data_IF_430334822430
#
_entry.id   IF_430334822430
#
_cell.length_a   1.000
_cell.length_b   1.000
_cell.length_c   1.000
_cell.angle_alpha   90.00
_cell.angle_beta   90.00
_cell.angle_gamma   90.00
#
_symmetry.space_group_name_H-M   'P 1'
#
loop_
_entity.id
_entity.type
_entity.pdbx_description
1 polymer ?
#
# COMPACT_ATOMS: atom_id res chain seq x y z
N UNK A 1 94.64 -168.15 126.76
CA UNK A 1 95.56 -167.40 127.71
C UNK A 1 95.74 -166.20 127.74
N UNK A 2 95.69 -165.65 128.56
CA UNK A 2 95.70 -164.30 128.61
C UNK A 2 96.84 -163.29 127.77
N UNK A 3 96.41 -162.92 126.43
CA UNK A 3 98.19 -162.21 126.21
C UNK A 3 98.62 -160.85 126.97
N UNK A 4 99.60 -160.91 127.48
CA UNK A 4 99.86 -159.12 128.06
C UNK A 4 101.04 -158.65 126.85
N UNK A 5 101.27 -157.81 127.64
CA UNK A 5 102.54 -156.82 127.13
C UNK A 5 103.89 -157.12 126.69
N UNK A 6 104.14 -158.53 127.63
CA UNK A 6 105.42 -158.61 127.27
C UNK A 6 105.07 -160.13 126.04
N UNK A 7 103.94 -161.07 126.31
CA UNK A 7 103.48 -161.71 125.15
C UNK A 7 103.91 -160.71 123.73
N UNK A 8 103.27 -159.64 123.96
CA UNK A 8 103.44 -158.96 122.84
C UNK A 8 104.70 -158.19 122.47
N UNK A 9 105.85 -157.92 123.16
CA UNK A 9 107.15 -157.95 122.52
C UNK A 9 107.80 -159.01 122.47
N UNK A 10 107.55 -160.37 123.13
CA UNK A 10 108.30 -161.28 122.51
C UNK A 10 107.95 -161.63 121.53
N UNK A 11 106.19 -161.73 120.92
CA UNK A 11 105.94 -161.81 119.45
C UNK A 11 106.43 -161.36 118.62
N UNK A 12 106.88 -159.50 118.76
CA UNK A 12 107.68 -158.76 118.21
C UNK A 12 108.68 -159.36 117.89
N UNK A 13 109.55 -159.47 119.09
CA UNK A 13 111.16 -160.09 118.63
C UNK A 13 110.98 -161.44 117.96
N UNK A 14 110.01 -162.31 118.23
CA UNK A 14 109.85 -163.46 117.48
C UNK A 14 109.83 -162.99 115.57
N UNK A 15 109.02 -161.89 115.39
CA UNK A 15 108.55 -162.04 113.79
C UNK A 15 109.78 -160.79 113.68
N UNK A 16 110.70 -160.19 113.97
CA UNK A 16 111.97 -160.17 113.65
C UNK A 16 113.19 -160.71 113.83
N UNK A 17 113.36 -162.08 114.77
CA UNK A 17 114.19 -163.26 113.92
C UNK A 17 113.97 -164.11 113.64
N UNK A 18 112.44 -163.95 113.25
CA UNK A 18 111.53 -165.06 111.92
C UNK A 18 110.95 -164.72 110.66
N UNK A 19 111.80 -164.28 110.02
CA UNK A 19 111.24 -163.48 108.30
C UNK A 19 109.97 -164.02 107.92
N UNK A 20 110.37 -165.06 108.28
CA UNK A 20 108.77 -165.84 107.54
C UNK A 20 107.11 -166.06 108.20
N UNK A 21 107.54 -165.42 109.24
CA UNK A 21 106.50 -165.34 110.41
C UNK A 21 105.67 -163.99 110.47
N UNK A 22 106.72 -162.79 110.17
CA UNK A 22 106.44 -161.35 109.44
C UNK A 22 105.52 -161.23 108.07
N UNK A 23 106.28 -162.07 107.30
CA UNK A 23 105.58 -162.53 105.70
C UNK A 23 104.44 -162.58 106.05
N UNK A 24 103.85 -163.82 106.62
CA UNK A 24 102.14 -164.17 106.83
C UNK A 24 101.23 -163.15 107.69
N UNK A 25 102.09 -162.30 108.41
CA UNK A 25 101.20 -161.64 109.04
C UNK A 25 101.14 -160.20 108.29
N UNK A 26 101.93 -159.96 107.73
CA UNK A 26 101.94 -158.92 106.50
C UNK A 26 100.84 -159.16 105.63
N UNK A 27 100.74 -160.61 105.56
CA UNK A 27 99.52 -161.02 104.40
C UNK A 27 98.18 -161.02 105.07
N UNK A 28 98.25 -161.30 105.90
CA UNK A 28 96.90 -161.00 106.71
C UNK A 28 96.45 -160.10 106.81
N UNK A 29 97.04 -159.30 107.77
CA UNK A 29 97.34 -157.68 107.93
C UNK A 29 96.83 -156.69 106.78
N UNK A 30 97.81 -156.86 105.88
CA UNK A 30 97.63 -155.82 104.45
C UNK A 30 97.50 -156.54 103.49
N UNK A 31 95.88 -156.38 102.98
CA UNK A 31 95.28 -157.24 101.98
C UNK A 31 96.17 -156.56 100.98
N UNK A 32 95.76 -156.66 99.74
CA UNK A 32 95.65 -155.97 98.31
C UNK A 32 95.31 -154.56 98.25
N UNK A 33 93.79 -154.60 98.73
CA UNK A 33 93.37 -153.42 99.10
C UNK A 33 93.65 -152.33 99.84
N UNK A 34 94.46 -152.76 101.29
CA UNK A 34 95.67 -151.63 101.65
C UNK A 34 96.36 -151.16 100.93
N UNK A 35 97.32 -152.14 100.21
CA UNK A 35 98.65 -152.12 99.19
C UNK A 35 98.11 -151.26 97.94
N UNK A 36 97.18 -151.08 97.42
CA UNK A 36 96.31 -150.27 96.38
C UNK A 36 95.95 -148.74 96.62
N UNK A 37 95.73 -148.97 98.06
CA UNK A 37 95.19 -147.49 98.59
C UNK A 37 96.18 -146.19 98.26
N UNK A 38 97.28 -146.29 98.24
CA UNK A 38 98.26 -144.92 97.74
C UNK A 38 98.07 -144.91 96.42
N UNK A 39 97.75 -145.87 95.46
CA UNK A 39 97.52 -145.69 93.92
C UNK A 39 96.19 -145.19 93.74
N UNK A 40 95.01 -145.65 94.43
CA UNK A 40 93.99 -145.04 94.28
C UNK A 40 94.19 -143.48 94.94
N UNK A 41 94.97 -142.79 95.74
CA UNK A 41 95.16 -141.81 96.62
C UNK A 41 95.54 -140.56 95.24
N UNK A 42 96.68 -141.56 94.65
CA UNK A 42 97.51 -140.60 93.55
C UNK A 42 96.45 -140.17 92.41
N UNK A 43 95.13 -141.34 91.94
CA UNK A 43 94.64 -141.30 91.05
C UNK A 43 93.45 -140.60 91.29
N UNK A 44 93.18 -139.99 92.24
CA UNK A 44 91.96 -139.50 93.27
C UNK A 44 92.42 -138.10 93.19
N UNK A 45 94.21 -137.69 93.69
CA UNK A 45 94.77 -136.28 93.79
C UNK A 45 94.75 -135.91 92.10
N UNK A 46 94.96 -136.76 91.35
CA UNK A 46 95.24 -136.17 89.70
C UNK A 46 93.48 -135.83 89.31
N UNK A 47 92.51 -137.01 89.37
CA UNK A 47 91.52 -135.92 89.15
C UNK A 47 90.74 -135.10 89.88
N UNK A 48 91.15 -134.45 90.75
CA UNK A 48 91.40 -133.40 91.99
C UNK A 48 91.92 -132.14 91.27
N UNK A 49 92.87 -132.76 90.74
CA UNK A 49 93.41 -131.86 89.94
C UNK A 49 93.08 -131.42 88.42
N UNK A 50 92.82 -132.18 87.95
CA UNK A 50 92.03 -132.02 86.35
C UNK A 50 90.20 -131.40 86.79
N UNK A 51 89.81 -131.79 88.01
CA UNK A 51 88.78 -131.05 88.13
C UNK A 51 89.29 -129.95 88.68
N UNK A 52 90.05 -128.79 89.56
CA UNK A 52 90.66 -127.41 89.82
C UNK A 52 90.92 -126.61 88.71
N UNK A 53 91.73 -127.41 87.70
CA UNK A 53 91.93 -127.02 86.32
C UNK A 53 90.21 -126.69 85.36
N UNK A 54 89.44 -127.44 85.45
CA UNK A 54 88.33 -127.58 84.82
C UNK A 54 87.78 -126.01 85.25
N UNK A 55 87.64 -125.96 87.02
CA UNK A 55 86.53 -125.12 87.62
C UNK A 55 87.71 -123.69 87.37
N UNK A 56 89.05 -123.91 86.92
CA UNK A 56 89.31 -122.48 86.71
C UNK A 56 89.72 -121.83 85.23
N UNK A 57 89.05 -123.07 84.41
CA UNK A 57 88.73 -122.77 83.24
C UNK A 57 86.88 -122.24 83.34
N UNK A 58 86.27 -122.92 84.01
CA UNK A 58 85.00 -122.38 83.68
C UNK A 58 85.09 -120.83 84.70
N UNK A 59 85.70 -120.83 85.71
CA UNK A 59 85.63 -119.18 86.27
C UNK A 59 85.93 -117.92 85.33
N UNK A 60 87.27 -118.72 84.23
CA UNK A 60 87.85 -117.51 83.28
C UNK A 60 86.83 -117.34 82.31
N UNK A 61 85.81 -118.53 81.86
CA UNK A 61 85.50 -118.29 81.21
C UNK A 61 83.93 -117.37 81.19
N UNK A 62 83.42 -117.64 82.70
CA UNK A 62 82.42 -116.77 83.69
C UNK A 62 83.00 -115.25 83.51
N UNK A 63 84.32 -115.20 83.91
CA UNK A 63 84.64 -113.66 84.24
C UNK A 63 84.67 -112.74 82.70
N UNK A 64 85.02 -114.19 81.77
CA UNK A 64 84.89 -113.60 80.21
C UNK A 64 83.53 -113.29 80.02
N UNK A 65 82.80 -114.05 80.22
CA UNK A 65 80.86 -113.30 80.00
C UNK A 65 80.51 -112.69 80.82
N UNK A 66 80.82 -112.11 81.72
CA UNK A 66 80.65 -111.14 82.74
C UNK A 66 81.13 -109.60 81.83
N UNK A 67 82.09 -109.69 81.64
CA UNK A 67 82.75 -108.51 80.79
C UNK A 67 82.33 -108.18 79.71
N UNK A 68 82.01 -109.58 78.90
CA UNK A 68 80.88 -109.19 77.30
C UNK A 68 79.39 -108.90 77.72
N UNK A 69 79.09 -109.74 78.86
CA UNK A 69 77.53 -109.18 79.59
C UNK A 69 77.48 -107.30 80.01
N UNK A 70 78.65 -106.97 80.68
CA UNK A 70 78.92 -105.12 81.01
C UNK A 70 79.29 -104.64 80.28
N UNK A 71 80.27 -104.80 78.70
CA UNK A 71 79.89 -104.48 77.17
C UNK A 71 78.69 -104.23 76.35
N UNK A 72 78.15 -105.01 76.65
CA UNK A 72 76.78 -105.41 76.42
C UNK A 72 75.63 -104.94 76.83
N UNK A 73 75.79 -103.90 78.20
CA UNK A 73 74.83 -103.71 78.88
C UNK A 73 75.17 -101.86 78.74
N UNK A 74 76.78 -101.73 78.57
CA UNK A 74 77.05 -100.15 77.73
C UNK A 74 76.64 -99.69 76.37
N UNK A 75 76.79 -101.14 75.64
CA UNK A 75 76.06 -100.84 74.36
C UNK A 75 74.69 -100.89 74.32
N UNK A 76 73.92 -101.23 75.17
CA UNK A 76 72.28 -101.09 75.10
C UNK A 76 71.85 -99.53 75.68
N UNK A 77 72.44 -99.27 77.18
CA UNK A 77 72.37 -98.21 77.34
C UNK A 77 72.60 -96.49 76.38
N UNK A 78 73.71 -97.32 75.48
CA UNK A 78 74.02 -95.89 74.38
C UNK A 78 73.14 -95.76 73.34
N UNK A 79 72.12 -96.87 73.54
CA UNK A 79 71.12 -96.98 71.99
C UNK A 79 69.98 -96.45 72.99
N UNK A 80 69.83 -96.90 74.09
CA UNK A 80 68.48 -95.84 74.95
C UNK A 80 68.67 -94.82 75.00
N UNK A 81 69.83 -94.00 75.28
CA UNK A 81 70.19 -92.53 74.64
C UNK A 81 70.01 -92.13 73.39
N UNK A 82 70.29 -92.66 72.95
CA UNK A 82 70.24 -92.20 71.48
C UNK A 82 68.76 -92.54 70.73
N UNK A 83 67.74 -93.61 71.65
CA UNK A 83 66.63 -93.64 71.32
C UNK A 83 65.52 -92.58 71.35
N UNK A 84 66.13 -92.23 73.13
CA UNK A 84 65.39 -91.16 73.46
C UNK A 84 65.82 -90.04 73.30
N UNK A 85 66.76 -89.83 72.65
CA UNK A 85 67.23 -88.38 71.86
C UNK A 85 66.53 -88.27 70.31
N UNK A 86 66.06 -89.60 69.68
CA UNK A 86 65.81 -89.65 68.44
C UNK A 86 64.11 -89.21 68.37
N UNK A 87 64.06 -89.74 69.75
CA UNK A 87 61.92 -89.54 70.06
C UNK A 87 62.09 -88.39 70.13
N UNK A 88 62.80 -87.30 71.05
CA UNK A 88 62.60 -85.84 70.90
C UNK A 88 62.99 -85.15 69.97
N UNK A 89 64.03 -85.85 68.77
CA UNK A 89 64.04 -85.11 67.61
C UNK A 89 62.60 -85.14 66.95
N UNK A 90 62.23 -86.06 67.06
CA UNK A 90 61.10 -86.74 66.48
C UNK A 90 60.23 -86.08 66.12
N UNK A 91 59.43 -85.69 67.81
CA UNK A 91 58.51 -84.61 68.38
C UNK A 91 58.77 -83.04 67.91
N UNK A 92 59.98 -82.98 68.54
CA UNK A 92 60.44 -81.22 67.87
C UNK A 92 59.99 -80.98 66.05
N UNK A 93 60.36 -81.84 65.08
CA UNK A 93 59.90 -81.90 63.98
C UNK A 93 58.22 -82.54 63.46
N UNK A 94 57.63 -82.88 64.74
CA UNK A 94 56.18 -82.89 64.30
C UNK A 94 55.77 -81.57 64.72
N UNK A 95 55.91 -81.16 65.94
CA UNK A 95 55.60 -79.58 66.15
C UNK A 95 55.69 -78.64 65.13
N UNK A 96 56.99 -78.75 64.66
CA UNK A 96 57.73 -77.64 63.73
C UNK A 96 56.83 -77.76 61.97
N UNK A 97 55.97 -79.47 61.72
CA UNK A 97 55.34 -79.83 60.83
C UNK A 97 54.01 -79.24 61.21
N UNK A 98 53.36 -79.14 62.05
CA UNK A 98 52.22 -78.73 62.72
C UNK A 98 52.00 -77.06 62.28
N UNK A 99 52.96 -76.43 63.01
CA UNK A 99 53.46 -75.04 62.76
C UNK A 99 53.06 -74.83 61.67
N UNK A 100 53.86 -75.27 60.42
CA UNK A 100 53.79 -75.12 58.98
C UNK A 100 52.83 -75.61 58.28
N UNK A 101 51.91 -76.56 58.60
CA UNK A 101 50.75 -76.48 58.52
C UNK A 101 49.64 -75.61 59.07
N UNK A 102 49.58 -74.90 59.92
CA UNK A 102 48.75 -73.74 60.55
C UNK A 102 49.38 -72.42 59.85
N UNK A 103 50.26 -73.08 59.39
CA UNK A 103 50.92 -71.24 58.41
C UNK A 103 50.25 -71.84 57.58
N UNK A 104 50.47 -72.86 56.98
CA UNK A 104 49.76 -72.43 55.17
C UNK A 104 48.25 -72.77 54.92
N UNK A 105 47.41 -73.24 56.05
CA UNK A 105 46.10 -73.13 56.15
C UNK A 105 45.38 -71.40 56.06
N UNK A 106 46.23 -70.54 57.15
CA UNK A 106 46.80 -69.06 57.01
C UNK A 106 46.36 -68.62 55.58
N UNK A 107 47.53 -69.11 54.72
CA UNK A 107 48.25 -68.44 53.93
C UNK A 107 46.96 -68.70 52.52
N UNK A 108 46.04 -70.24 52.79
CA UNK A 108 45.31 -70.26 51.78
C UNK A 108 44.01 -69.34 52.40
N UNK A 109 43.82 -69.14 53.20
CA UNK A 109 42.15 -68.20 53.35
C UNK A 109 43.12 -66.74 53.40
N UNK A 110 44.00 -66.63 53.56
CA UNK A 110 44.33 -65.23 53.25
C UNK A 110 44.52 -64.59 51.22
N UNK A 111 44.76 -66.23 50.59
CA UNK A 111 44.21 -66.05 49.10
C UNK A 111 42.82 -66.26 49.24
N UNK A 112 42.35 -66.85 49.09
CA UNK A 112 40.41 -66.98 49.39
C UNK A 112 40.03 -65.66 49.32
N UNK A 113 40.71 -64.88 50.43
CA UNK A 113 39.99 -63.78 50.88
C UNK A 113 40.43 -62.44 49.64
N UNK A 114 41.29 -62.53 49.37
CA UNK A 114 41.87 -61.97 47.96
C UNK A 114 41.14 -62.09 46.93
N UNK A 115 40.72 -63.05 46.25
CA UNK A 115 40.23 -63.94 45.43
C UNK A 115 38.84 -63.35 45.16
N UNK A 116 38.13 -63.07 46.57
CA UNK A 116 37.03 -62.56 46.87
C UNK A 116 37.11 -61.06 46.83
N UNK A 117 37.91 -60.43 47.07
CA UNK A 117 38.06 -59.36 46.66
C UNK A 117 38.15 -58.51 45.74
N UNK A 118 39.02 -59.48 44.72
CA UNK A 118 39.55 -59.64 43.43
C UNK A 118 38.25 -59.52 42.96
N UNK A 119 37.37 -60.61 42.82
CA UNK A 119 36.33 -60.57 41.97
C UNK A 119 35.22 -59.12 42.64
N UNK A 120 35.05 -59.02 43.45
CA UNK A 120 34.38 -57.70 44.00
C UNK A 120 34.79 -56.16 43.32
N UNK A 121 35.95 -56.15 42.99
CA UNK A 121 36.36 -55.35 42.06
C UNK A 121 36.48 -55.62 40.99
N UNK A 122 36.13 -56.55 40.08
CA UNK A 122 36.30 -56.73 38.87
C UNK A 122 34.31 -56.72 38.72
N UNK A 123 33.84 -56.97 39.76
CA UNK A 123 32.29 -56.42 39.40
C UNK A 123 32.08 -55.28 39.33
N UNK A 124 32.66 -54.38 40.21
CA UNK A 124 32.99 -53.18 40.62
C UNK A 124 33.39 -52.07 38.85
N UNK A 125 34.04 -52.51 38.44
CA UNK A 125 34.90 -52.05 37.25
C UNK A 125 33.83 -52.62 36.11
N UNK A 126 33.04 -53.82 36.04
CA UNK A 126 31.73 -53.81 35.19
C UNK A 126 31.14 -52.58 35.16
N UNK A 127 30.46 -52.91 36.38
CA UNK A 127 29.60 -51.62 36.80
C UNK A 127 29.51 -50.28 36.30
N UNK A 128 30.71 -49.45 36.50
CA UNK A 128 31.61 -48.51 35.91
C UNK A 128 31.50 -48.79 34.35
N UNK A 129 31.84 -49.41 33.87
CA UNK A 129 32.13 -49.30 32.47
C UNK A 129 30.89 -49.68 31.58
N UNK A 130 29.56 -49.82 32.62
CA UNK A 130 28.44 -49.60 31.84
C UNK A 130 28.08 -48.70 32.07
N UNK A 131 28.35 -47.94 33.19
CA UNK A 131 27.91 -46.59 33.47
C UNK A 131 28.35 -45.64 32.45
N UNK A 132 29.60 -45.94 31.89
CA UNK A 132 30.21 -44.78 31.05
C UNK A 132 29.72 -45.10 29.76
N UNK A 133 29.56 -46.08 29.34
CA UNK A 133 28.61 -46.62 28.16
C UNK A 133 27.25 -45.63 28.44
N UNK A 134 26.86 -45.89 29.12
CA UNK A 134 25.33 -45.34 29.22
C UNK A 134 25.23 -43.79 29.30
N UNK A 135 26.70 -43.31 30.14
CA UNK A 135 26.39 -41.36 29.83
C UNK A 135 27.32 -40.95 28.52
N UNK A 136 27.94 -42.43 27.88
CA UNK A 136 28.75 -41.69 26.89
C UNK A 136 27.22 -41.62 25.62
N UNK A 137 26.17 -42.69 25.14
CA UNK A 137 24.88 -42.56 24.96
C UNK A 137 23.94 -41.59 25.01
N UNK A 138 23.98 -41.18 26.45
CA UNK A 138 23.54 -40.07 26.86
C UNK A 138 23.79 -38.71 26.42
N UNK A 139 24.92 -38.76 26.20
CA UNK A 139 25.67 -37.47 25.95
C UNK A 139 25.86 -37.62 24.25
N UNK A 140 25.62 -38.59 23.33
CA UNK A 140 25.30 -38.59 21.91
C UNK A 140 23.76 -37.99 21.57
N UNK A 141 22.99 -38.83 22.53
CA UNK A 141 21.67 -37.97 22.69
C UNK A 141 21.14 -36.75 22.49
N UNK A 142 21.99 -36.16 23.65
CA UNK A 142 21.73 -34.53 24.06
C UNK A 142 22.50 -33.66 22.66
N UNK A 143 23.79 -34.15 22.65
CA UNK A 143 24.47 -33.73 21.17
C UNK A 143 23.49 -33.70 19.69
N UNK A 144 22.94 -34.74 19.42
CA UNK A 144 21.83 -34.47 18.79
C UNK A 144 20.69 -33.95 18.90
N UNK A 145 20.14 -33.37 20.06
CA UNK A 145 19.59 -32.89 20.21
C UNK A 145 20.02 -31.31 20.47
N UNK A 146 21.12 -30.78 20.91
CA UNK A 146 21.59 -29.28 20.38
C UNK A 146 21.54 -29.43 18.85
N UNK A 147 22.14 -29.72 18.33
CA UNK A 147 22.11 -30.23 16.76
C UNK A 147 20.66 -29.68 16.16
N UNK A 148 19.84 -30.45 16.51
CA UNK A 148 18.38 -30.37 15.99
C UNK A 148 17.72 -28.77 16.54
N UNK A 149 18.04 -28.31 17.67
CA UNK A 149 17.74 -26.72 18.41
C UNK A 149 18.43 -25.72 17.53
N UNK A 150 19.39 -26.29 17.15
CA UNK A 150 20.72 -25.67 16.37
C UNK A 150 19.64 -25.07 14.85
N UNK A 151 19.52 -26.50 14.14
CA UNK A 151 19.00 -26.24 12.87
C UNK A 151 17.73 -25.49 12.94
N UNK A 152 16.63 -25.83 14.20
CA UNK A 152 15.42 -24.76 14.61
C UNK A 152 15.66 -23.19 14.55
N UNK A 153 16.81 -22.89 15.28
CA UNK A 153 17.42 -21.49 15.61
C UNK A 153 17.40 -20.61 13.95
N UNK A 154 18.28 -21.34 12.96
CA UNK A 154 18.41 -20.93 11.79
C UNK A 154 17.67 -20.86 11.14
N UNK A 155 16.50 -21.84 10.96
CA UNK A 155 14.88 -21.67 10.47
C UNK A 155 14.54 -20.66 10.58
N UNK A 156 14.42 -20.62 11.98
CA UNK A 156 13.51 -19.11 13.02
C UNK A 156 14.12 -17.85 12.45
N UNK A 157 15.64 -17.54 12.15
CA UNK A 157 16.45 -16.50 11.74
C UNK A 157 15.86 -16.43 10.36
N UNK A 158 16.42 -17.20 9.50
CA UNK A 158 15.80 -17.17 8.12
C UNK A 158 14.34 -16.99 8.14
N UNK A 159 13.19 -16.90 8.83
CA UNK A 159 12.07 -16.78 9.06
C UNK A 159 11.76 -15.48 9.25
N UNK A 160 12.96 -15.06 10.55
CA UNK A 160 12.91 -13.28 10.50
C UNK A 160 13.15 -12.67 9.54
N UNK A 161 14.34 -12.72 8.97
CA UNK A 161 14.45 -11.97 7.93
C UNK A 161 13.46 -11.98 6.66
N UNK A 162 13.13 -12.84 6.47
CA UNK A 162 11.91 -12.50 5.30
C UNK A 162 10.86 -11.88 5.81
N UNK A 163 10.45 -12.06 6.80
CA UNK A 163 9.52 -11.04 7.44
C UNK A 163 9.89 -9.94 7.90
N UNK A 164 10.91 -9.23 8.05
CA UNK A 164 11.40 -7.89 8.21
C UNK A 164 12.00 -7.87 6.71
N UNK A 165 12.07 -8.25 5.52
CA UNK A 165 11.93 -7.93 4.45
C UNK A 165 10.52 -7.46 3.94
N UNK A 166 9.47 -8.33 4.28
CA UNK A 166 8.27 -7.85 4.35
C UNK A 166 7.54 -6.97 4.66
N UNK A 167 8.05 -6.78 5.41
CA UNK A 167 7.49 -5.62 6.53
C UNK A 167 8.08 -4.16 5.77
N UNK A 168 9.57 -4.55 5.24
CA UNK A 168 10.16 -3.23 4.54
C UNK A 168 9.76 -2.65 3.16
N UNK A 169 8.90 -3.87 2.39
CA UNK A 169 7.93 -3.64 1.26
C UNK A 169 6.50 -3.31 1.54
N UNK A 170 6.07 -3.33 2.84
CA UNK A 170 5.35 -2.48 3.18
C UNK A 170 4.82 -1.41 3.83
N UNK A 171 6.41 -0.81 4.11
CA UNK A 171 6.59 0.77 4.71
C UNK A 171 6.82 1.50 3.36
N UNK A 172 7.60 1.11 2.56
CA UNK A 172 8.26 1.45 1.04
C UNK A 172 6.49 1.67 0.08
N UNK A 173 5.42 0.97 0.31
CA UNK A 173 4.10 0.82 -0.24
C UNK A 173 3.21 1.98 0.78
N UNK A 174 3.19 1.67 1.99
CA UNK A 174 3.12 3.20 2.45
C UNK A 174 3.57 4.71 1.94
N UNK A 175 4.50 4.74 2.06
CA UNK A 175 5.46 5.68 1.91
C UNK A 175 4.65 6.44 0.28
N UNK A 176 4.43 5.31 -0.68
CA UNK A 176 4.28 5.57 -2.12
C UNK A 176 2.28 6.11 -1.77
N UNK A 177 1.76 5.11 -1.30
CA UNK A 177 0.44 5.64 -0.92
C UNK A 177 0.15 7.19 -0.68
N UNK A 178 1.02 7.29 0.82
CA UNK A 178 0.74 8.51 0.94
C UNK A 178 1.37 9.76 -0.27
N UNK A 179 2.65 9.76 -0.97
CA UNK A 179 2.68 10.63 -2.15
C UNK A 179 1.65 10.89 -2.73
N UNK A 180 1.00 9.33 -3.24
CA UNK A 180 -0.25 9.38 -3.86
C UNK A 180 -1.60 10.39 -3.87
N UNK A 181 -1.60 10.30 -2.19
CA UNK A 181 -2.97 10.78 -1.42
C UNK A 181 -2.69 12.21 -1.58
N UNK A 182 -0.88 13.04 -1.22
CA UNK A 182 -1.13 13.90 -1.26
C UNK A 182 -1.16 14.90 -2.74
N UNK A 183 -0.91 13.99 -3.70
CA UNK A 183 -0.50 14.34 -4.95
C UNK A 183 -2.17 14.76 -5.24
N UNK A 184 -3.32 13.51 -4.68
CA UNK A 184 -4.54 13.99 -4.96
C UNK A 184 -5.27 15.21 -4.20
N UNK A 185 -4.84 15.11 -3.14
CA UNK A 185 -5.42 16.83 -2.81
C UNK A 185 -4.71 17.99 -3.21
N UNK A 186 -3.76 17.74 -3.90
CA UNK A 186 -3.45 18.81 -4.46
C UNK A 186 -4.10 19.09 -5.76
N UNK A 187 -4.24 18.20 -6.38
CA UNK A 187 -5.20 17.99 -7.72
C UNK A 187 -6.75 18.74 -7.46
N UNK A 188 -7.31 17.98 -5.99
CA UNK A 188 -8.54 18.64 -5.89
C UNK A 188 -8.55 19.86 -5.62
N UNK A 189 -7.34 20.01 -5.00
CA UNK A 189 -7.85 21.88 -4.26
C UNK A 189 -7.33 22.27 -5.52
N UNK A 190 -6.87 22.27 -6.83
CA UNK A 190 -6.42 22.81 -8.09
C UNK A 190 -7.84 23.18 -8.84
N UNK A 191 -8.73 22.36 -8.44
CA UNK A 191 -9.98 21.52 -9.12
C UNK A 191 -10.88 22.39 -8.17
N UNK A 192 -11.17 22.83 -7.46
CA UNK A 192 -11.77 23.48 -6.19
C UNK A 192 -11.34 24.80 -6.65
N UNK A 193 -10.84 25.42 -6.43
CA UNK A 193 -9.81 26.80 -7.55
C UNK A 193 -10.55 27.02 -8.41
N UNK A 194 -10.18 25.94 -9.49
CA UNK A 194 -10.75 26.34 -11.11
C UNK A 194 -12.43 26.30 -10.61
N UNK A 195 -13.34 25.27 -10.15
CA UNK A 195 -14.50 25.33 -9.83
C UNK A 195 -15.17 27.24 -9.34
N UNK A 196 -14.20 27.69 -8.37
CA UNK A 196 -14.83 28.81 -7.95
C UNK A 196 -14.69 29.94 -8.84
N UNK A 197 -13.10 29.97 -9.73
CA UNK A 197 -13.27 30.88 -10.88
C UNK A 197 -14.41 30.63 -12.22
N UNK A 198 -14.83 29.50 -12.32
CA UNK A 198 -15.71 29.66 -13.39
C UNK A 198 -17.00 29.79 -12.57
N UNK A 199 -17.43 29.67 -11.51
CA UNK A 199 -18.95 30.39 -10.37
C UNK A 199 -18.53 32.00 -10.58
N UNK A 200 -17.15 32.18 -10.27
CA UNK A 200 -17.59 33.94 -10.65
C UNK A 200 -17.33 34.42 -12.20
N UNK A 201 -16.60 33.66 -13.05
CA UNK A 201 -17.02 34.09 -14.57
C UNK A 201 -18.69 34.03 -14.73
N UNK A 202 -19.64 32.77 -14.49
CA UNK A 202 -20.91 32.81 -14.50
C UNK A 202 -21.68 33.66 -13.94
N UNK A 203 -21.26 34.18 -12.50
CA UNK A 203 -22.03 35.40 -12.42
C UNK A 203 -21.68 36.61 -12.54
N UNK A 204 -20.81 37.04 -12.83
CA UNK A 204 -20.17 38.21 -13.92
C UNK A 204 -20.90 37.91 -15.17
N UNK A 205 -20.51 37.32 -16.05
CA UNK A 205 -21.87 36.86 -17.00
C UNK A 205 -23.10 36.94 -17.21
N UNK A 206 -24.22 36.81 -15.93
CA UNK A 206 -25.32 36.67 -15.58
C UNK A 206 -25.42 38.74 -15.49
N UNK A 207 -25.02 39.27 -14.77
CA UNK A 207 -24.69 40.07 -14.50
C UNK A 207 -24.69 41.57 -15.90
N UNK A 208 -23.93 41.10 -16.46
CA UNK A 208 -23.85 41.59 -17.97
C UNK A 208 -24.84 41.27 -18.75
N UNK A 209 -25.25 39.77 -18.62
CA UNK A 209 -26.39 39.44 -19.02
C UNK A 209 -27.90 40.57 -18.76
N UNK A 210 -28.08 40.86 -17.56
CA UNK A 210 -29.18 41.39 -16.93
C UNK A 210 -28.90 42.89 -17.86
N UNK A 211 -27.38 43.40 -17.10
CA UNK A 211 -27.43 44.72 -18.07
C UNK A 211 -28.07 44.62 -19.34
N UNK A 212 -27.14 43.98 -20.30
CA UNK A 212 -27.65 44.26 -21.78
C UNK A 212 -29.12 44.05 -22.00
N UNK A 213 -29.63 43.33 -20.69
CA UNK A 213 -31.03 43.19 -21.12
C UNK A 213 -32.12 44.78 -21.03
N UNK A 214 -31.38 45.56 -20.03
CA UNK A 214 -31.96 46.70 -19.59
C UNK A 214 -31.71 47.86 -20.69
N UNK A 215 -30.37 47.55 -20.94
CA UNK A 215 -29.95 48.79 -21.98
C UNK A 215 -31.00 48.33 -23.35
N UNK A 216 -31.27 46.61 -23.55
CA UNK A 216 -32.51 46.87 -24.66
C UNK A 216 -33.80 47.57 -24.53
N UNK A 217 -34.18 47.15 -22.84
CA UNK A 217 -35.44 47.64 -22.32
C UNK A 217 -35.58 49.09 -23.22
N UNK A 218 -34.65 50.10 -22.78
CA UNK A 218 -34.29 51.67 -22.73
C UNK A 218 -34.35 52.08 -23.95
N UNK A 219 -33.56 51.12 -25.03
CA UNK A 219 -33.08 51.41 -26.28
C UNK A 219 -35.08 51.12 -27.23
N UNK A 220 -35.67 49.97 -26.77
CA UNK A 220 -36.61 49.72 -26.92
C UNK A 220 -37.77 50.90 -27.10
N UNK A 221 -37.85 51.23 -25.81
CA UNK A 221 -38.58 52.59 -25.47
C UNK A 221 -38.60 53.76 -25.79
N UNK A 222 -37.00 54.39 -26.31
CA UNK A 222 -36.52 55.45 -26.62
C UNK A 222 -36.97 55.56 -28.60
N UNK A 223 -37.08 53.99 -29.02
CA UNK A 223 -37.21 53.32 -30.39
C UNK A 223 -38.72 53.83 -30.58
N UNK A 224 -40.15 54.04 -29.67
CA UNK A 224 -41.08 54.07 -29.26
C UNK A 224 -41.35 55.70 -29.51
N UNK A 225 -40.62 56.05 -28.58
CA UNK A 225 -40.88 57.47 -28.40
C UNK A 225 -40.34 58.34 -29.76
N UNK A 226 -39.31 57.80 -30.57
CA UNK A 226 -39.06 58.13 -31.36
C UNK A 226 -39.57 58.70 -32.50
N UNK A 227 -40.27 57.47 -32.61
CA UNK A 227 -41.15 56.97 -33.39
C UNK A 227 -42.61 57.39 -33.42
N UNK A 228 -42.91 57.79 -32.58
CA UNK A 228 -43.89 59.29 -32.17
C UNK A 228 -43.46 60.25 -32.64
N UNK A 229 -42.58 60.65 -32.21
CA UNK A 229 -41.75 62.20 -32.46
C UNK A 229 -41.98 62.21 -34.27
N UNK A 230 -41.42 61.08 -34.96
CA UNK A 230 -41.13 60.64 -36.78
C UNK A 230 -42.79 60.94 -37.30
N UNK A 231 -43.63 60.57 -36.59
CA UNK A 231 -45.10 60.89 -37.21
C UNK A 231 -46.00 61.83 -36.72
N UNK A 232 -45.22 62.86 -35.19
CA UNK A 232 -45.85 63.92 -35.66
C UNK A 232 -44.78 65.11 -35.93
N UNK A 233 -43.93 64.96 -36.69
CA UNK A 233 -42.84 65.81 -37.78
C UNK A 233 -43.63 65.65 -38.72
N UNK A 234 -43.61 64.38 -39.54
CA UNK A 234 -45.02 64.17 -40.46
C UNK A 234 -45.79 64.71 -40.73
N UNK A 235 -46.73 64.96 -39.58
CA UNK A 235 -48.45 65.26 -39.68
C UNK A 235 -47.82 67.20 -39.54
N UNK A 236 -46.69 67.95 -38.87
CA UNK A 236 -46.53 68.81 -39.20
C UNK A 236 -45.93 69.67 -40.53
N UNK A 237 -44.90 68.65 -40.92
CA UNK A 237 -44.76 68.75 -42.49
C UNK A 237 -45.66 69.05 -43.28
N UNK A 238 -46.81 67.67 -43.37
CA UNK A 238 -48.02 68.42 -44.42
C UNK A 238 -48.70 69.49 -44.19
N UNK A 239 -48.92 69.86 -42.64
CA UNK A 239 -49.33 71.29 -42.83
C UNK A 239 -48.62 72.66 -43.41
N UNK A 240 -47.43 72.32 -42.79
CA UNK A 240 -46.59 73.19 -43.91
C UNK A 240 -46.50 73.36 -44.73
N UNK A 241 -46.32 72.50 -45.69
CA UNK A 241 -46.87 72.13 -46.98
C UNK A 241 -48.32 72.55 -47.49
N UNK A 242 -49.44 72.34 -46.59
CA UNK A 242 -50.21 73.23 -47.76
C UNK A 242 -50.56 74.92 -47.45
N UNK A 243 -50.10 75.44 -46.06
CA UNK A 243 -50.00 76.69 -45.83
C UNK A 243 -49.19 77.05 -47.02
N UNK A 244 -47.72 76.40 -47.37
CA UNK A 244 -47.15 77.09 -48.66
C UNK A 244 -47.88 77.08 -49.45
N UNK A 245 -48.16 75.94 -50.05
CA UNK A 245 -49.67 76.23 -51.03
C UNK A 245 -50.12 76.87 -50.99
N UNK A 246 -51.18 77.61 -50.42
CA UNK A 246 -52.10 78.62 -49.86
C UNK A 246 -51.19 79.84 -50.11
N UNK A 247 -50.59 80.32 -49.96
CA UNK A 247 -49.37 81.23 -49.55
C UNK A 247 -48.73 81.66 -51.13
N UNK A 248 -48.72 80.53 -51.73
CA UNK A 248 -48.03 80.42 -53.12
C UNK A 248 -49.24 80.88 -54.11
N UNK A 249 -50.20 80.25 -53.77
CA UNK A 249 -51.85 81.23 -54.70
C UNK A 249 -51.53 82.29 -54.85
N UNK A 250 -51.66 83.02 -52.99
CA UNK A 250 -52.31 84.64 -52.50
C UNK A 250 -51.13 85.40 -53.36
N UNK A 251 -50.00 84.61 -53.19
CA UNK A 251 -48.61 85.56 -53.77
C UNK A 251 -48.85 86.34 -55.76
N UNK A 252 -49.56 84.98 -56.50
CA UNK A 252 -49.72 85.13 -57.86
C UNK A 252 -51.02 85.89 -58.40
N UNK A 253 -52.09 85.29 -57.75
CA UNK A 253 -52.76 86.42 -57.64
C UNK A 253 -52.61 88.32 -57.30
N UNK A 254 -51.76 88.47 -56.14
CA UNK A 254 -51.32 89.71 -55.87
C UNK A 254 -49.94 90.28 -57.07
N UNK A 255 -49.55 89.35 -57.58
CA UNK A 255 -48.72 89.51 -58.96
C UNK A 255 -49.34 90.11 -60.28
N UNK A 256 -50.08 89.28 -59.88
CA UNK A 256 -51.22 89.80 -61.62
C UNK A 256 -52.09 91.13 -61.57
N UNK A 257 -52.71 91.08 -60.11
CA UNK A 257 -53.03 92.37 -60.09
C UNK A 257 -52.20 93.80 -60.11
N UNK A 258 -51.04 93.54 -59.07
CA UNK A 258 -49.85 94.54 -58.94
C UNK A 258 -48.99 95.33 -60.68
N UNK A 259 -49.30 94.11 -61.41
CA UNK A 259 -48.52 94.01 -62.66
C UNK A 259 -49.41 93.96 -63.80
N UNK A 260 -50.91 94.28 -63.79
CA UNK A 260 -52.13 93.95 -64.32
C UNK A 260 -51.32 94.78 -65.64
N UNK A 261 -50.69 95.93 -65.21
CA UNK A 261 -50.59 96.49 -67.03
C UNK A 261 -49.53 95.86 -67.60
N UNK A 262 -48.38 95.15 -66.85
CA UNK A 262 -47.11 94.52 -67.53
C UNK A 262 -48.15 92.77 -68.24
N UNK A 263 -48.75 92.35 -67.86
CA UNK A 263 -49.66 91.16 -67.93
C UNK A 263 -50.81 91.52 -68.82
N UNK A 264 -51.86 92.34 -69.21
CA UNK A 264 -52.94 92.53 -69.75
C UNK A 264 -52.73 93.98 -70.83
N UNK A 265 -51.48 94.40 -70.64
CA UNK A 265 -50.88 95.53 -71.69
C UNK A 265 -50.94 95.40 -72.83
N UNK A 266 -50.41 94.39 -73.19
CA UNK A 266 -50.09 93.37 -74.76
C UNK A 266 -51.87 93.70 -75.27
N UNK A 267 -52.33 93.43 -74.34
CA UNK A 267 -54.28 92.95 -74.91
C UNK A 267 -54.91 94.25 -75.17
N UNK A 268 -55.03 94.95 -73.98
CA UNK A 268 -55.58 96.56 -73.70
C UNK A 268 -55.31 97.71 -74.01
N UNK A 269 -55.43 98.60 -74.42
CA UNK A 269 -54.92 100.10 -74.39
C UNK A 269 -55.43 100.65 -72.85
N UNK A 270 -54.37 101.39 -72.13
CA UNK A 270 -54.96 101.81 -70.83
C UNK A 270 -55.21 100.73 -69.46
N UNK A 271 -55.18 99.21 -69.62
CA UNK A 271 -55.64 98.64 -68.52
C UNK A 271 -55.89 99.50 -67.67
N UNK A 272 -56.64 98.84 -66.33
CA UNK A 272 -57.10 99.39 -65.26
C UNK A 272 -57.32 98.16 -64.79
N UNK A 273 -57.37 98.01 -63.38
CA UNK A 273 -57.72 96.82 -62.42
C UNK A 273 -58.91 97.82 -62.26
N UNK A 274 -60.52 96.51 -61.55
CA UNK A 274 -61.55 97.36 -61.75
C UNK A 274 -61.71 97.05 -60.41
N UNK A 275 -62.00 97.76 -59.31
CA UNK A 275 -62.92 97.38 -58.26
C UNK A 275 -63.73 96.93 -57.83
N UNK A 276 -64.33 95.56 -58.14
CA UNK A 276 -65.47 95.08 -58.00
C UNK A 276 -66.83 95.79 -57.17
N UNK A 277 -66.29 96.17 -55.50
CA UNK A 277 -66.87 97.17 -55.22
C UNK A 277 -67.92 98.32 -55.73
N UNK A 278 -66.88 98.96 -56.81
CA UNK A 278 -67.67 100.01 -57.74
C UNK A 278 -69.24 99.49 -58.71
N UNK A 279 -68.63 98.48 -58.89
CA UNK A 279 -69.90 97.23 -59.59
C UNK A 279 -70.92 96.94 -59.05
N UNK A 280 -70.63 96.74 -57.59
CA UNK A 280 -72.01 95.82 -56.64
C UNK A 280 -73.56 96.30 -57.03
N UNK A 281 -73.72 97.35 -57.08
CA UNK A 281 -74.95 97.67 -57.18
C UNK A 281 -75.40 97.22 -59.09
N UNK A 282 -74.64 97.49 -59.37
CA UNK A 282 -74.83 96.89 -60.77
C UNK A 282 -75.10 95.16 -60.99
N UNK A 283 -74.46 94.58 -60.13
CA UNK A 283 -74.34 93.69 -60.15
C UNK A 283 -75.61 92.48 -59.08
N UNK A 284 -76.02 93.35 -58.64
CA UNK A 284 -77.01 92.93 -57.77
C UNK A 284 -78.24 93.30 -58.17
N UNK A 285 -78.76 94.24 -59.22
CA UNK A 285 -79.68 94.77 -59.66
C UNK A 285 -80.07 93.22 -60.76
N UNK A 286 -78.90 92.08 -61.63
CA UNK A 286 -78.84 91.81 -62.40
C UNK A 286 -78.95 90.26 -62.61
N UNK A 287 -78.42 89.98 -61.41
CA UNK A 287 -77.57 88.83 -61.03
C UNK A 287 -78.46 88.03 -59.40
N UNK A 288 -78.66 86.67 -59.00
CA UNK A 288 -79.22 86.11 -57.90
C UNK A 288 -78.14 86.29 -56.70
N UNK A 289 -78.48 86.42 -55.40
CA UNK A 289 -77.64 86.23 -54.43
C UNK A 289 -76.40 85.50 -54.50
N UNK A 290 -76.61 84.30 -55.33
CA UNK A 290 -75.26 83.23 -55.19
C UNK A 290 -74.90 83.46 -56.66
N UNK A 291 -75.14 83.83 -57.43
CA UNK A 291 -74.60 84.55 -58.22
C UNK A 291 -73.56 85.52 -58.32
N UNK A 292 -73.76 86.39 -57.45
CA UNK A 292 -73.17 87.33 -57.29
C UNK A 292 -72.34 87.14 -56.63
N UNK A 293 -72.57 86.26 -55.76
CA UNK A 293 -71.26 86.13 -54.75
C UNK A 293 -70.15 85.05 -55.29
N UNK A 294 -70.41 84.42 -56.36
CA UNK A 294 -69.62 83.87 -57.18
C UNK A 294 -68.50 84.55 -58.47
N UNK A 295 -69.97 85.54 -58.68
CA UNK A 295 -68.72 86.75 -59.45
C UNK A 295 -67.86 87.80 -58.32
N UNK A 296 -68.57 87.64 -57.25
CA UNK A 296 -67.39 88.18 -55.68
C UNK A 296 -66.09 87.80 -55.76
N UNK A 297 -65.84 86.34 -56.07
CA UNK A 297 -64.42 85.20 -55.83
C UNK A 297 -64.14 85.48 -57.24
N UNK A 298 -64.63 86.29 -57.98
CA UNK A 298 -63.27 86.71 -59.26
C UNK A 298 -61.86 87.06 -58.74
N UNK A 299 -60.75 86.62 -58.88
CA UNK A 299 -59.48 87.03 -58.72
C UNK A 299 -58.89 88.43 -59.04
N UNK A 300 -59.68 88.69 -60.47
CA UNK A 300 -59.09 89.90 -61.11
C UNK A 300 -60.25 90.48 -61.94
N UNK A 301 -60.50 91.56 -62.20
CA UNK A 301 -61.29 92.19 -62.99
C UNK A 301 -60.17 93.38 -63.38
N UNK A 302 -59.94 93.52 -65.55
CA UNK A 302 -59.84 94.68 -65.83
C UNK A 302 -60.16 94.87 -66.74
N UNK A 303 -60.41 96.24 -66.57
CA UNK A 303 -61.08 96.79 -68.25
C UNK A 303 -59.86 97.88 -68.88
N UNK A 304 -59.93 98.04 -70.23
CA UNK A 304 -59.53 98.59 -71.14
C UNK A 304 -59.92 98.15 -72.31
N UNK A 305 -59.44 99.64 -73.49
CA UNK A 305 -59.88 98.89 -74.79
C UNK A 305 -58.97 98.18 -75.34
N UNK A 306 -59.52 97.04 -76.19
CA UNK A 306 -58.68 96.27 -77.40
C UNK A 306 -57.91 97.10 -78.08
N UNK A 307 -56.43 96.15 -77.63
CA UNK A 307 -55.23 97.30 -78.43
C UNK A 307 -55.02 97.73 -79.87
N UNK A 308 -56.04 96.47 -80.53
CA UNK A 308 -55.94 95.31 -82.25
C UNK A 308 -57.25 96.47 -82.88
N UNK A 309 -57.74 96.87 -81.99
CA UNK A 309 -59.34 97.33 -82.53
C UNK A 309 -59.34 98.63 -81.75
N UNK A 310 -58.90 100.11 -82.03
CA UNK A 310 -59.07 100.87 -80.95
C UNK A 310 -60.61 101.76 -81.09
N UNK A 311 -61.12 101.26 -82.23
CA UNK A 311 -62.95 101.73 -82.15
C UNK A 311 -63.98 100.62 -81.30
N UNK A 312 -63.45 99.31 -81.21
CA UNK A 312 -64.24 98.56 -80.19
C UNK A 312 -64.66 99.36 -78.82
N UNK A 313 -65.21 99.05 -78.13
CA UNK A 313 -66.03 99.56 -77.02
C UNK A 313 -64.79 98.82 -75.77
N UNK A 314 -64.91 99.60 -74.63
CA UNK A 314 -64.02 99.38 -73.38
C UNK A 314 -64.85 97.61 -72.75
N UNK A 315 -63.77 96.56 -72.62
CA UNK A 315 -63.52 95.37 -72.46
C UNK A 315 -63.36 95.06 -70.89
N UNK A 316 -64.22 94.27 -70.44
CA UNK A 316 -63.81 93.93 -69.16
C UNK A 316 -62.82 92.57 -69.04
N UNK A 317 -61.88 92.33 -68.41
CA UNK A 317 -61.88 90.56 -68.78
C UNK A 317 -61.73 90.07 -67.09
N UNK A 318 -62.39 89.11 -67.06
CA UNK A 318 -62.83 88.65 -66.12
C UNK A 318 -61.69 87.26 -65.51
N UNK A 319 -60.74 87.43 -65.28
CA UNK A 319 -59.62 86.57 -64.31
C UNK A 319 -59.85 85.67 -63.73
N UNK A 320 -59.28 84.64 -63.89
CA UNK A 320 -59.02 83.77 -62.78
C UNK A 320 -57.45 82.85 -62.51
N UNK A 321 -56.93 83.38 -61.38
CA UNK A 321 -55.35 82.89 -61.45
C UNK A 321 -55.52 81.76 -60.54
N UNK A 322 -54.56 80.93 -60.79
CA UNK A 322 -53.50 79.52 -60.33
C UNK A 322 -52.31 79.48 -60.48
N UNK A 323 -51.72 79.27 -59.73
CA UNK A 323 -50.42 78.35 -60.12
C UNK A 323 -50.12 77.05 -61.02
N UNK A 324 -50.93 76.20 -61.05
CA UNK A 324 -51.75 75.54 -61.81
C UNK A 324 -52.84 75.74 -62.83
N UNK A 325 -53.50 76.11 -63.71
CA UNK A 325 -54.28 76.14 -64.24
C UNK A 325 -55.16 75.11 -64.55
N UNK A 326 -56.00 74.38 -64.23
CA UNK A 326 -56.63 73.00 -64.50
C UNK A 326 -58.37 73.31 -65.06
N UNK A 327 -58.65 72.83 -65.39
CA UNK A 327 -60.12 72.65 -66.03
C UNK A 327 -61.42 73.49 -65.57
N UNK A 328 -61.36 73.14 -63.93
CA UNK A 328 -62.02 73.87 -62.92
C UNK A 328 -61.72 75.47 -63.31
N UNK A 329 -60.30 76.11 -63.45
CA UNK A 329 -60.26 77.43 -63.42
C UNK A 329 -60.92 78.11 -64.91
N UNK A 330 -60.86 77.41 -65.80
CA UNK A 330 -61.21 77.36 -66.90
C UNK A 330 -62.79 77.73 -66.76
N UNK A 331 -63.43 77.23 -66.39
CA UNK A 331 -65.01 76.79 -66.04
C UNK A 331 -65.46 78.23 -65.45
N UNK A 332 -64.27 78.52 -63.71
CA UNK A 332 -64.77 79.43 -63.47
C UNK A 332 -64.52 81.01 -64.30
N UNK A 333 -63.68 81.29 -64.81
CA UNK A 333 -63.42 82.44 -65.50
C UNK A 333 -64.58 82.38 -66.67
N UNK A 334 -65.10 81.16 -67.36
CA UNK A 334 -66.02 81.42 -68.75
C UNK A 334 -67.23 81.90 -67.71
N UNK A 335 -67.70 80.97 -66.54
CA UNK A 335 -68.85 81.59 -65.72
C UNK A 335 -68.95 82.40 -65.52
N UNK A 336 -68.20 82.74 -64.38
CA UNK A 336 -67.92 84.23 -63.42
C UNK A 336 -67.63 85.90 -65.27
N UNK A 337 -67.46 85.03 -66.31
CA UNK A 337 -67.71 86.37 -67.15
C UNK A 337 -68.89 86.47 -67.87
N UNK A 338 -69.64 85.25 -68.14
CA UNK A 338 -70.86 85.15 -68.45
C UNK A 338 -71.56 85.48 -67.63
N UNK A 339 -71.91 85.44 -66.16
CA UNK A 339 -72.13 86.34 -65.33
C UNK A 339 -71.98 88.18 -65.49
N UNK A 340 -71.07 88.43 -65.57
CA UNK A 340 -70.71 89.91 -65.54
C UNK A 340 -71.24 90.37 -66.98
N UNK A 341 -71.08 89.30 -68.37
CA UNK A 341 -72.36 89.87 -69.38
C UNK A 341 -73.93 90.09 -69.26
N UNK A 342 -74.33 89.13 -68.53
CA UNK A 342 -75.73 89.17 -67.88
C UNK A 342 -76.09 90.38 -67.23
N UNK A 343 -75.17 90.84 -66.58
CA UNK A 343 -75.15 92.13 -65.73
C UNK A 343 -74.63 93.69 -66.59
N UNK A 344 -74.22 93.39 -67.90
CA UNK A 344 -74.43 94.58 -68.94
C UNK A 344 -73.11 94.90 -69.23
N UNK A 345 -71.80 93.94 -68.55
CA UNK A 345 -70.47 94.32 -68.74
C UNK A 345 -70.06 93.66 -69.98
N UNK A 346 -69.32 94.08 -70.98
CA UNK A 346 -68.40 93.06 -72.25
C UNK A 346 -67.67 92.17 -71.28
N UNK A 347 -67.36 91.20 -70.62
CA UNK A 347 -66.31 91.02 -70.45
C UNK A 347 -66.28 89.60 -71.09
N UNK A 348 -64.69 89.52 -70.96
CA UNK A 348 -64.04 88.44 -71.36
C UNK A 348 -63.32 87.26 -70.48
N UNK A 349 -63.71 86.20 -70.48
CA UNK A 349 -63.47 85.02 -70.06
C UNK A 349 -61.53 85.13 -70.24
N UNK A 350 -60.91 85.27 -69.09
CA UNK A 350 -59.31 84.84 -68.86
C UNK A 350 -59.05 83.85 -67.38
N UNK A 351 -57.93 83.32 -68.34
CA UNK A 351 -57.24 82.31 -67.09
C UNK A 351 -55.66 82.60 -67.01
N UNK A 352 -55.45 82.78 -65.77
CA UNK A 352 -53.79 83.15 -65.49
C UNK A 352 -53.02 82.42 -64.79
N UNK A 353 -51.87 82.27 -65.14
CA UNK A 353 -51.35 81.32 -64.30
C UNK A 353 -50.02 80.67 -64.52
N UNK A 354 -49.12 79.95 -63.80
CA UNK A 354 -47.53 79.79 -64.24
C UNK A 354 -47.47 78.60 -65.45
N UNK A 355 -48.52 77.72 -65.39
CA UNK A 355 -48.54 76.55 -65.77
C UNK A 355 -49.58 76.00 -66.27
N UNK A 356 -50.31 75.45 -67.42
CA UNK A 356 -51.77 75.11 -68.00
C UNK A 356 -51.58 73.49 -67.44
N UNK A 357 -52.65 72.67 -66.96
CA UNK A 357 -52.25 71.36 -67.36
C UNK A 357 -53.10 71.06 -68.70
N UNK A 358 -52.73 70.10 -69.35
CA UNK A 358 -53.42 69.90 -70.77
C UNK A 358 -54.50 69.65 -71.21
N UNK A 359 -55.79 69.90 -69.91
CA UNK A 359 -57.17 69.14 -69.95
C UNK A 359 -57.74 70.98 -70.08
N UNK A 360 -57.11 71.39 -69.41
CA UNK A 360 -57.01 73.47 -69.23
C UNK A 360 -56.71 74.15 -70.46
N UNK A 361 -56.07 73.94 -71.24
CA UNK A 361 -55.79 74.24 -72.73
C UNK A 361 -56.71 73.60 -73.38
N UNK A 362 -57.12 72.54 -73.71
CA UNK A 362 -57.93 71.84 -74.56
C UNK A 362 -59.78 72.83 -74.27
N UNK A 363 -60.12 72.65 -72.82
CA UNK A 363 -60.99 73.44 -72.32
C UNK A 363 -61.26 74.54 -72.28
N UNK A 364 -60.20 75.81 -72.28
CA UNK A 364 -60.26 77.08 -72.99
C UNK A 364 -60.40 77.24 -74.65
N UNK A 365 -59.71 76.16 -75.74
CA UNK A 365 -59.73 76.61 -76.27
C UNK A 365 -61.68 76.46 -77.08
N UNK A 366 -61.84 75.41 -76.40
CA UNK A 366 -63.18 75.25 -77.18
C UNK A 366 -64.55 75.76 -76.74
N UNK A 367 -63.75 76.72 -75.25
CA UNK A 367 -64.91 77.55 -74.82
C UNK A 367 -63.89 79.35 -75.23
N UNK A 368 -62.83 79.36 -76.12
CA UNK A 368 -62.88 80.50 -76.42
C UNK A 368 -61.74 81.50 -75.18
N UNK A 369 -61.70 80.75 -74.29
CA UNK A 369 -61.41 81.72 -73.40
C UNK A 369 -59.51 81.81 -73.08
N UNK A 370 -59.21 83.28 -73.40
CA UNK A 370 -58.13 83.63 -73.74
C UNK A 370 -56.66 83.44 -71.72
N UNK A 371 -55.88 82.70 -72.31
CA UNK A 371 -55.02 81.79 -71.14
C UNK A 371 -53.63 82.90 -71.01
N UNK A 372 -53.66 83.66 -70.09
CA UNK A 372 -52.45 84.01 -70.04
C UNK A 372 -51.46 83.31 -68.60
N UNK A 373 -50.90 82.68 -69.57
CA UNK A 373 -49.56 81.96 -68.51
C UNK A 373 -48.27 82.45 -68.91
N UNK A 374 -47.89 82.50 -67.66
CA UNK A 374 -46.41 82.99 -67.66
C UNK A 374 -46.23 84.35 -68.68
N UNK A 375 -46.95 85.79 -68.72
CA UNK A 375 -47.23 86.90 -69.40
C UNK A 375 -47.03 86.23 -70.78
N UNK A 376 -47.37 85.06 -71.66
CA UNK A 376 -47.66 84.75 -72.72
C UNK A 376 -49.03 85.01 -73.08
N UNK A 377 -49.51 85.08 -73.80
CA UNK A 377 -51.13 85.18 -73.78
C UNK A 377 -51.55 84.35 -75.33
N UNK A 378 -52.56 83.19 -74.77
CA UNK A 378 -52.97 82.47 -76.03
C UNK A 378 -54.20 82.65 -76.18
N UNK A 379 -54.91 82.01 -77.14
CA UNK A 379 -56.27 82.47 -77.60
C UNK A 379 -57.25 83.70 -77.54
N UNK A 380 -56.51 85.05 -77.53
CA UNK A 380 -56.93 86.15 -77.27
C UNK A 380 -57.65 86.57 -78.43
N UNK A 381 -57.32 86.32 -79.56
CA UNK A 381 -58.13 86.69 -81.27
C UNK A 381 -59.29 86.23 -80.99
N UNK A 382 -59.46 84.77 -80.40
CA UNK A 382 -60.89 84.17 -80.75
C UNK A 382 -61.24 84.88 -79.42
N UNK A 383 -61.09 84.92 -78.61
CA UNK A 383 -61.61 85.34 -77.23
C UNK A 383 -62.41 86.85 -77.31
N UNK A 384 -61.57 87.13 -77.88
CA UNK A 384 -62.10 88.84 -77.91
C UNK A 384 -63.20 88.86 -79.23
N UNK A 385 -62.83 87.86 -80.33
CA UNK A 385 -64.16 88.21 -81.64
C UNK A 385 -65.54 86.95 -80.95
N UNK A 386 -65.23 86.41 -80.16
CA UNK A 386 -66.20 85.60 -79.24
C UNK A 386 -67.45 86.37 -78.68
N UNK A 387 -66.49 87.01 -77.31
CA UNK A 387 -66.89 88.20 -76.51
C UNK A 387 -67.31 89.27 -76.85
N UNK A 388 -66.63 90.08 -77.53
CA UNK A 388 -66.64 91.65 -77.27
C UNK A 388 -67.49 91.82 -78.48
N UNK A 389 -68.24 90.84 -79.10
CA UNK A 389 -68.88 91.75 -80.26
C UNK A 389 -70.25 91.02 -80.15
N UNK A 390 -71.01 90.91 -78.54
CA UNK A 390 -72.33 90.04 -78.43
C UNK A 390 -72.56 90.81 -77.09
#
# INVERSE_FOLDING_TARGET
MAFDVHDYLELLRLLQERPEWRAELRRLLLTDELLALPEIVRELAEAQRRTEEHVGRVEEQIAALAEAQRRTEERVGRVEERMSWVEEQIAALAEAQRRTEERVGRVEEQIAALAEAQRRTEERVGRVEEQIAALAEAQRRTEERVGRVEEQIAALAEAQRRTEERVGRVEERMSWVEEQIAALAEAQRRTEERVGHVEEQVAALAEAQRQMQEQIRQLTSSIYLLAEQVRSLVEAQKRTDDTVGGLKGRVLELMYQSKAVAYFGPLLRRPRVVDLGALLETLEAHLSPEEFRDVLQLDLLVSGKPRLQPEAPEVFLAVEISSVIDERDVERALRRSALLRRAGFRAIPVVAGERATLGAEDEARAHHVAVLQDGRVFLWAEALHAWATS
#
